data_IF_232168659312
#
_entry.id   IF_232168659312
#
_cell.length_a   1.000
_cell.length_b   1.000
_cell.length_c   1.000
_cell.angle_alpha   90.00
_cell.angle_beta   90.00
_cell.angle_gamma   90.00
#
_symmetry.space_group_name_H-M   'P 1'
#
loop_
_entity.id
_entity.type
_entity.pdbx_description
1 polymer ?
#
# COMPACT_ATOMS: atom_id res chain seq x y z
N UNK A 1 -52.71 37.38 8.09
CA UNK A 1 -51.85 36.69 8.87
C UNK A 1 -50.81 36.11 8.04
N UNK A 2 -49.47 36.60 7.49
CA UNK A 2 -48.75 35.96 6.92
C UNK A 2 -47.63 35.05 7.84
N UNK A 3 -47.79 33.38 8.14
CA UNK A 3 -46.94 32.73 8.62
C UNK A 3 -45.33 32.84 8.20
N UNK A 4 -44.03 32.65 9.09
CA UNK A 4 -42.63 33.01 8.42
C UNK A 4 -42.60 31.52 8.18
N UNK A 5 -41.81 31.12 6.78
CA UNK A 5 -41.57 29.86 6.10
C UNK A 5 -40.00 29.65 6.83
N UNK A 6 -40.32 28.74 7.84
CA UNK A 6 -38.35 28.41 8.68
C UNK A 6 -37.86 27.96 7.37
N UNK A 7 -36.80 28.56 7.04
CA UNK A 7 -35.94 27.86 6.10
C UNK A 7 -35.11 26.64 6.62
N UNK A 8 -35.30 25.55 6.72
CA UNK A 8 -34.44 24.44 7.34
C UNK A 8 -33.23 24.21 6.34
N UNK A 9 -32.43 24.72 6.90
CA UNK A 9 -30.97 24.14 6.40
C UNK A 9 -30.75 23.19 6.43
N UNK A 10 -30.28 22.39 5.26
CA UNK A 10 -30.42 20.79 5.38
C UNK A 10 -28.88 20.95 5.35
N UNK A 11 -28.58 20.10 6.80
CA UNK A 11 -27.51 19.60 6.74
C UNK A 11 -26.80 18.46 5.55
N UNK A 12 -26.01 18.82 4.48
CA UNK A 12 -25.68 17.85 4.08
C UNK A 12 -24.49 16.65 4.05
N UNK A 13 -25.02 15.34 3.98
CA UNK A 13 -23.84 14.48 4.57
C UNK A 13 -22.37 14.00 4.06
N UNK A 14 -21.60 14.20 4.90
CA UNK A 14 -19.67 14.23 3.89
C UNK A 14 -19.63 12.67 3.20
N UNK A 15 -19.69 13.12 1.84
CA UNK A 15 -19.11 11.57 1.33
C UNK A 15 -17.34 11.25 1.59
N UNK A 16 -17.64 10.11 1.59
CA UNK A 16 -16.08 9.66 2.42
C UNK A 16 -15.61 8.75 0.95
N UNK A 17 -16.46 8.71 0.30
CA UNK A 17 -16.43 7.16 -0.69
C UNK A 17 -14.99 7.15 -1.48
N UNK A 18 -14.65 8.86 -1.58
CA UNK A 18 -13.41 9.25 -2.35
C UNK A 18 -11.97 8.73 -1.17
N UNK A 19 -12.48 9.50 -0.48
CA UNK A 19 -11.18 9.03 0.63
C UNK A 19 -10.47 7.65 1.40
N UNK A 20 -12.00 6.78 1.37
CA UNK A 20 -11.98 5.46 1.15
C UNK A 20 -10.75 5.25 0.61
N UNK A 21 -11.33 5.00 -1.11
CA UNK A 21 -10.90 4.48 -2.11
C UNK A 21 -9.60 4.85 -2.33
N UNK A 22 -8.91 6.26 -2.45
CA UNK A 22 -7.63 6.94 -2.38
C UNK A 22 -6.44 6.12 -1.10
N UNK A 23 -7.49 5.92 0.01
CA UNK A 23 -6.84 5.46 1.27
C UNK A 23 -6.23 3.58 0.82
N UNK A 24 -7.10 2.98 0.32
CA UNK A 24 -6.90 1.60 -0.44
C UNK A 24 -5.79 1.62 -1.94
N UNK A 25 -6.05 2.34 -2.42
CA UNK A 25 -5.08 2.41 -3.79
C UNK A 25 -3.92 2.73 -2.76
N UNK A 26 -3.60 3.82 -2.09
CA UNK A 26 -2.26 4.25 -1.54
C UNK A 26 -1.68 2.85 -0.58
N UNK A 27 -2.64 2.12 0.18
CA UNK A 27 -1.91 0.90 0.68
C UNK A 27 -1.25 0.22 -0.16
N UNK A 28 -2.21 -0.31 -1.13
CA UNK A 28 -2.02 -1.13 -1.71
C UNK A 28 -0.59 -0.90 -2.76
N UNK A 29 -0.67 0.03 -3.27
CA UNK A 29 0.57 0.94 -4.06
C UNK A 29 1.60 0.64 -3.01
N UNK A 30 1.64 1.32 -1.89
CA UNK A 30 2.42 1.01 -0.92
C UNK A 30 2.88 -0.37 -0.86
N UNK A 31 2.60 -1.27 -0.12
CA UNK A 31 2.38 -3.10 -0.40
C UNK A 31 2.76 -3.27 -1.42
N UNK A 32 2.50 -2.93 -3.06
CA UNK A 32 3.41 -3.34 -4.11
C UNK A 32 4.55 -2.79 -4.10
N UNK A 33 5.01 -1.66 -3.91
CA UNK A 33 6.79 -1.24 -3.97
C UNK A 33 7.59 -2.04 -2.98
N UNK A 34 6.61 -2.52 -1.40
CA UNK A 34 7.46 -3.27 -0.53
C UNK A 34 7.70 -4.19 -1.54
N UNK A 35 6.78 -5.36 -1.54
CA UNK A 35 7.32 -6.37 -2.71
C UNK A 35 7.76 -6.14 -3.31
N UNK A 36 7.75 -5.13 -4.69
CA UNK A 36 9.09 -4.89 -5.80
C UNK A 36 10.57 -4.95 -5.28
N UNK A 37 10.60 -3.91 -4.08
CA UNK A 37 12.31 -3.67 -3.33
C UNK A 37 12.40 -4.58 -2.57
N UNK A 38 11.43 -6.12 -1.94
CA UNK A 38 12.57 -6.85 -1.25
C UNK A 38 12.87 -8.19 -1.91
N UNK A 39 11.72 -8.54 -3.21
CA UNK A 39 11.77 -9.21 -4.24
C UNK A 39 12.85 -8.97 -5.39
N UNK A 40 13.15 -7.59 -5.27
CA UNK A 40 14.03 -7.42 -6.83
C UNK A 40 15.12 -6.45 -6.46
N UNK A 41 14.68 -5.84 -5.52
CA UNK A 41 15.84 -4.78 -5.57
C UNK A 41 16.74 -5.04 -3.75
N UNK A 42 16.73 -5.51 -3.02
CA UNK A 42 17.34 -6.00 -1.49
C UNK A 42 18.30 -7.07 -2.18
N UNK A 43 19.35 -6.38 -1.86
CA UNK A 43 20.63 -7.38 -2.73
C UNK A 43 21.70 -7.24 -1.29
N UNK A 44 21.94 -6.78 -0.11
CA UNK A 44 22.24 -6.72 1.08
C UNK A 44 23.19 -5.44 1.00
N UNK A 45 23.66 -4.77 -0.04
CA UNK A 45 24.34 -3.12 -0.06
C UNK A 45 23.28 -2.36 0.02
N UNK A 46 21.84 -2.40 -0.57
CA UNK A 46 20.52 -2.03 -0.85
C UNK A 46 20.07 -2.06 0.55
N UNK A 47 19.96 -3.15 1.51
CA UNK A 47 18.91 -3.18 2.49
C UNK A 47 18.59 -2.46 3.39
N UNK A 48 17.18 -1.81 3.81
CA UNK A 48 16.95 -0.96 4.63
C UNK A 48 17.47 -1.74 6.15
N UNK A 49 17.84 -3.28 6.22
CA UNK A 49 18.41 -3.68 7.49
C UNK A 49 19.79 -3.46 7.30
N UNK A 50 20.65 -2.91 6.95
CA UNK A 50 21.97 -2.36 6.79
C UNK A 50 22.52 -3.69 5.79
N UNK A 51 24.14 -3.28 6.34
CA UNK A 51 24.67 -4.27 5.25
C UNK A 51 24.88 -6.01 5.87
N UNK A 52 23.87 -6.78 4.93
CA UNK A 52 22.67 -8.27 5.66
C UNK A 52 22.51 -8.51 4.16
N UNK A 53 22.06 -9.63 3.62
CA UNK A 53 21.47 -10.73 3.14
C UNK A 53 20.27 -11.20 3.47
N UNK A 54 20.37 -11.36 4.78
CA UNK A 54 18.72 -12.15 5.00
C UNK A 54 17.80 -12.06 4.04
N UNK A 55 16.76 -11.45 4.27
CA UNK A 55 15.56 -11.43 3.12
C UNK A 55 16.58 -11.81 2.00
N UNK A 56 17.36 -11.37 1.35
CA UNK A 56 17.96 -11.58 -0.12
C UNK A 56 17.67 -13.21 -0.34
N UNK A 57 18.47 -13.85 0.93
CA UNK A 57 18.85 -14.96 0.74
C UNK A 57 17.44 -15.84 0.94
N UNK A 58 16.33 -15.03 1.58
CA UNK A 58 15.23 -15.68 2.23
C UNK A 58 14.45 -16.21 1.08
N UNK A 59 14.26 -14.57 0.53
CA UNK A 59 13.49 -14.46 -0.93
C UNK A 59 14.54 -15.26 -2.32
N UNK A 60 15.60 -15.43 -2.41
CA UNK A 60 15.93 -15.95 -3.58
C UNK A 60 16.08 -17.82 -2.66
N UNK A 61 15.96 -18.14 -1.86
CA UNK A 61 15.62 -20.06 -1.46
C UNK A 61 14.40 -20.13 -2.17
N UNK A 62 13.19 -19.29 -1.49
CA UNK A 62 11.98 -19.39 -1.94
C UNK A 62 11.53 -19.33 -3.39
N UNK A 63 12.22 -18.85 -4.44
CA UNK A 63 12.21 -18.95 -6.05
C UNK A 63 12.65 -20.24 -6.10
N UNK A 64 13.69 -20.62 -5.20
CA UNK A 64 14.43 -22.09 -6.17
C UNK A 64 13.30 -23.46 -5.68
N UNK A 65 13.07 -23.03 -4.37
CA UNK A 65 11.59 -24.02 -3.98
C UNK A 65 10.62 -23.87 -5.03
N UNK A 66 10.03 -22.89 -5.73
CA UNK A 66 8.99 -22.73 -6.68
C UNK A 66 9.63 -22.83 -7.96
N UNK A 67 10.86 -23.46 -8.05
CA UNK A 67 11.68 -24.53 -9.27
C UNK A 67 12.24 -23.61 -10.41
N UNK A 68 12.32 -21.69 -9.47
CA UNK A 68 12.92 -20.95 -10.98
C UNK A 68 14.55 -21.11 -10.26
N UNK A 69 14.92 -21.35 -11.83
CA UNK A 69 16.58 -21.05 -12.35
C UNK A 69 17.26 -19.60 -11.45
N UNK A 70 18.27 -19.32 -11.30
CA UNK A 70 19.56 -18.71 -10.22
C UNK A 70 20.34 -18.78 -11.75
N UNK A 71 21.07 -17.60 -11.69
CA UNK A 71 22.60 -17.04 -12.61
C UNK A 71 23.51 -16.35 -11.55
#
# INVERSE_FOLDING_TARGET
MTSPEAHQSRVRPIDLSATKAVMWLTLTAFLALLALYFVGMDQGATSVFGNNTYVHEFVHDARHLLGFPCH
#
